data_IF_154645452274
#
_entry.id   IF_154645452274
#
_cell.length_a   1.000
_cell.length_b   1.000
_cell.length_c   1.000
_cell.angle_alpha   90.00
_cell.angle_beta   90.00
_cell.angle_gamma   90.00
#
_symmetry.space_group_name_H-M   'P 1'
#
loop_
_entity.id
_entity.type
_entity.pdbx_description
1 polymer ?
#
# COMPACT_ATOMS: atom_id res chain seq x y z
N UNK A 1 13.85 -5.83 -8.50
CA UNK A 1 12.45 -6.31 -7.98
C UNK A 1 12.07 -4.84 -7.13
N UNK A 2 10.89 -5.27 -6.76
CA UNK A 2 10.20 -3.87 -6.00
C UNK A 2 10.13 -4.75 -4.37
N UNK A 3 10.14 -4.11 -3.51
CA UNK A 3 9.24 -4.89 -1.93
C UNK A 3 7.98 -3.86 -1.68
N UNK A 4 7.29 -4.85 -1.52
CA UNK A 4 6.17 -4.47 -0.94
C UNK A 4 5.53 -4.89 0.67
N UNK A 5 5.31 -4.23 1.75
CA UNK A 5 5.13 -5.04 3.03
C UNK A 5 3.61 -4.48 3.11
N UNK A 6 2.94 -5.66 3.39
CA UNK A 6 1.24 -6.06 3.28
C UNK A 6 0.75 -5.72 4.82
N UNK A 7 0.15 -5.05 5.17
CA UNK A 7 -0.46 -4.94 7.20
C UNK A 7 -1.72 -4.79 6.86
N UNK A 8 -2.07 -4.58 8.05
CA UNK A 8 -3.43 -4.51 8.45
C UNK A 8 -3.55 -3.45 9.71
N UNK A 9 -5.00 -2.81 9.66
CA UNK A 9 -5.09 -1.94 11.21
C UNK A 9 -6.53 -1.98 11.16
N UNK A 10 -6.66 -1.85 12.70
CA UNK A 10 -7.68 -1.64 13.06
C UNK A 10 -8.65 -0.98 12.56
N UNK A 11 -9.90 -0.55 12.03
CA UNK A 11 -10.53 0.32 11.79
C UNK A 11 -11.67 1.23 12.91
N UNK A 12 -11.15 2.41 13.45
CA UNK A 12 -11.82 2.85 14.57
C UNK A 12 -13.35 3.51 14.09
N UNK A 13 -13.76 3.47 12.82
CA UNK A 13 -15.45 3.67 12.23
C UNK A 13 -16.12 2.44 13.33
N UNK A 14 -15.27 1.09 12.92
CA UNK A 14 -16.25 0.49 13.71
C UNK A 14 -15.35 -0.55 15.21
N UNK A 15 -15.35 0.85 15.94
CA UNK A 15 -15.00 0.72 17.58
C UNK A 15 -13.12 -0.23 17.03
N UNK A 16 -12.66 -0.30 16.11
CA UNK A 16 -11.04 -1.03 16.41
C UNK A 16 -9.75 -0.13 16.27
N UNK A 17 -9.10 -0.65 17.44
CA UNK A 17 -7.71 -0.07 17.43
C UNK A 17 -7.18 0.42 16.13
N UNK A 18 -6.86 1.48 15.68
CA UNK A 18 -6.12 1.71 14.46
C UNK A 18 -4.81 1.37 14.73
N UNK A 19 -4.26 0.91 15.62
CA UNK A 19 -2.70 0.79 16.29
C UNK A 19 -2.22 -0.57 16.41
N UNK A 20 -3.45 -1.41 15.97
CA UNK A 20 -3.34 -3.20 16.42
C UNK A 20 -3.93 -3.65 14.80
N UNK A 21 -2.93 -4.44 14.85
CA UNK A 21 -2.82 -5.07 13.19
C UNK A 21 -4.24 -6.14 13.33
N UNK A 22 -5.00 -6.18 12.32
CA UNK A 22 -6.32 -7.26 11.86
C UNK A 22 -5.77 -8.32 11.12
N UNK A 23 -4.13 -8.91 10.63
CA UNK A 23 -3.93 -9.76 10.03
C UNK A 23 -2.06 -9.81 10.55
N UNK A 24 -1.49 -10.85 9.91
CA UNK A 24 -0.37 -10.89 10.30
C UNK A 24 0.98 -9.96 8.82
N UNK A 25 1.97 -9.17 9.11
CA UNK A 25 2.30 -8.22 8.59
C UNK A 25 3.13 -8.98 7.30
N UNK A 26 3.27 -9.23 6.35
CA UNK A 26 4.05 -9.90 5.18
C UNK A 26 4.90 -8.88 4.30
N UNK A 27 5.93 -9.28 4.34
CA UNK A 27 7.04 -8.30 3.19
C UNK A 27 6.83 -9.60 2.20
N UNK A 28 6.82 -8.91 0.94
CA UNK A 28 7.00 -9.57 -0.39
C UNK A 28 8.19 -8.99 -1.18
N UNK A 29 9.01 -9.57 -1.94
CA UNK A 29 9.30 -9.24 -3.14
C UNK A 29 9.12 -10.04 -4.34
N UNK A 30 8.57 -8.54 -5.39
CA UNK A 30 7.99 -9.05 -6.53
C UNK A 30 8.82 -8.39 -7.59
N UNK A 31 8.47 -8.42 -9.14
CA UNK A 31 8.88 -8.33 -10.01
C UNK A 31 8.75 -7.00 -10.83
N UNK A 32 7.36 -6.87 -10.96
CA UNK A 32 6.34 -6.05 -10.92
C UNK A 32 5.73 -5.17 -10.45
N UNK A 33 5.29 -3.88 -10.70
CA UNK A 33 4.76 -2.99 -9.91
C UNK A 33 2.98 -3.92 -10.14
N UNK A 34 3.00 -4.21 -11.37
CA UNK A 34 1.62 -5.58 -11.66
C UNK A 34 1.87 -6.29 -10.46
N UNK A 35 2.39 -6.94 -10.46
CA UNK A 35 2.38 -8.29 -9.49
C UNK A 35 2.24 -7.42 -8.06
N UNK A 36 3.05 -6.46 -7.59
CA UNK A 36 2.72 -6.14 -5.99
C UNK A 36 1.27 -5.29 -5.68
N UNK A 37 0.45 -4.96 -6.88
CA UNK A 37 -0.75 -4.56 -6.70
C UNK A 37 -1.98 -5.67 -6.99
N UNK A 38 -0.97 -7.43 -7.15
CA UNK A 38 -2.26 -8.16 -6.93
C UNK A 38 -1.92 -8.96 -5.75
N UNK A 39 -0.96 -9.14 -4.93
CA UNK A 39 -0.20 -9.39 -4.17
C UNK A 39 -0.96 -8.41 -2.81
N UNK A 40 -1.66 -7.51 -2.98
CA UNK A 40 -2.04 -6.85 -2.07
C UNK A 40 -3.60 -6.74 -2.14
N UNK A 41 -4.39 -7.05 -3.32
CA UNK A 41 -5.66 -7.55 -3.52
C UNK A 41 -5.80 -9.14 -3.28
N UNK A 42 -4.71 -9.77 -3.22
CA UNK A 42 -4.85 -11.10 -2.60
C UNK A 42 -4.43 -11.18 -0.85
N UNK A 43 -4.09 -10.30 -0.76
CA UNK A 43 -3.54 -9.81 1.41
C UNK A 43 -4.93 -9.34 1.58
N UNK A 44 -5.88 -8.53 0.58
CA UNK A 44 -7.26 -7.85 1.10
C UNK A 44 -8.23 -9.16 1.23
N UNK A 45 -8.44 -9.95 0.39
CA UNK A 45 -9.16 -10.90 -0.29
C UNK A 45 -9.08 -12.25 0.59
N UNK A 46 -7.60 -12.69 1.17
CA UNK A 46 -7.27 -13.66 1.93
C UNK A 46 -7.73 -12.98 3.95
N UNK A 47 -7.61 -12.18 3.98
CA UNK A 47 -7.27 -11.47 5.45
C UNK A 47 -9.13 -10.43 5.35
N UNK A 48 -9.68 -10.31 4.88
CA UNK A 48 -11.34 -10.12 4.49
C UNK A 48 -11.62 -8.56 5.16
N UNK A 49 -10.54 -7.87 4.59
CA UNK A 49 -10.02 -6.69 4.78
C UNK A 49 -11.36 -5.57 4.05
N UNK A 50 -11.58 -4.24 5.37
CA UNK A 50 -12.11 -3.07 4.51
C UNK A 50 -11.36 -2.26 4.39
N UNK A 51 -11.47 -1.29 3.78
CA UNK A 51 -10.83 0.01 3.14
C UNK A 51 -10.30 0.57 4.16
N UNK A 52 -11.10 0.46 5.70
CA UNK A 52 -10.14 1.37 6.55
C UNK A 52 -9.54 0.47 7.59
N UNK A 53 -9.48 -0.90 7.07
CA UNK A 53 -8.51 -1.68 7.96
C UNK A 53 -7.09 -1.87 7.12
N UNK A 54 -6.72 -1.08 5.24
CA UNK A 54 -5.96 -1.51 4.58
C UNK A 54 -4.98 -0.03 4.32
N UNK A 55 -3.95 0.31 5.43
CA UNK A 55 -3.12 1.29 4.94
C UNK A 55 -2.43 0.95 3.62
N UNK A 56 -2.54 2.17 2.26
CA UNK A 56 -2.10 1.55 0.95
C UNK A 56 -0.60 1.76 1.29
N UNK A 57 -0.14 0.40 1.03
CA UNK A 57 1.70 -0.10 1.11
C UNK A 57 2.45 0.77 0.08
N UNK A 58 3.42 1.02 -0.17
CA UNK A 58 4.22 1.93 0.06
C UNK A 58 5.06 0.72 -1.06
N UNK A 59 5.50 0.93 -2.52
CA UNK A 59 6.49 0.12 -3.30
C UNK A 59 7.70 0.64 -3.06
N UNK A 60 8.71 -0.04 -2.68
CA UNK A 60 10.27 0.48 -2.41
C UNK A 60 11.06 -0.29 -3.96
N UNK A 61 11.94 0.17 -3.81
CA UNK A 61 13.14 -0.42 -5.14
C UNK A 61 14.71 0.26 -4.03
N UNK A 62 15.02 -0.32 -3.67
CA UNK A 62 15.99 -0.40 -2.57
C UNK A 62 15.55 0.60 -1.49
N UNK A 63 15.99 1.80 -1.53
CA UNK A 63 15.34 2.95 -0.29
C UNK A 63 14.32 3.71 -0.77
N UNK A 64 14.22 3.77 -2.30
CA UNK A 64 13.32 4.90 -2.69
C UNK A 64 11.64 3.95 -3.06
N UNK A 65 11.00 4.94 -2.65
CA UNK A 65 9.87 4.78 -2.89
C UNK A 65 9.08 4.95 -4.48
N UNK A 66 9.17 3.81 -5.29
CA UNK A 66 8.71 4.15 -6.93
C UNK A 66 6.92 3.77 -6.76
N UNK A 67 6.36 3.26 -5.79
CA UNK A 67 4.68 3.55 -6.18
C UNK A 67 4.20 3.32 -4.90
N UNK A 68 2.72 3.38 -4.95
CA UNK A 68 1.95 2.96 -3.52
C UNK A 68 0.92 2.22 -4.41
N UNK A 69 0.12 0.89 -3.52
CA UNK A 69 -1.04 0.61 -4.14
C UNK A 69 -2.02 0.63 -2.90
N UNK A 70 -3.18 1.03 -3.70
CA UNK A 70 -4.10 1.71 -3.31
C UNK A 70 -5.24 0.37 -3.15
N UNK A 71 -6.42 0.36 -2.25
CA UNK A 71 -7.40 -0.69 -1.72
C UNK A 71 -8.04 -1.47 -3.00
N UNK A 72 -8.17 -0.56 -3.79
CA UNK A 72 -9.06 -1.10 -4.63
C UNK A 72 -8.07 -1.92 -6.13
N UNK A 73 -7.05 -2.20 -5.76
CA UNK A 73 -5.84 -2.60 -6.49
C UNK A 73 -4.94 -1.63 -7.41
N UNK A 74 -5.23 -0.06 -7.91
CA UNK A 74 -4.57 0.81 -8.46
C UNK A 74 -3.03 1.04 -8.14
N UNK A 75 -1.83 1.60 -8.88
CA UNK A 75 -1.05 1.39 -8.76
C UNK A 75 -0.65 3.38 -8.79
N UNK A 76 -0.23 3.80 -7.74
CA UNK A 76 -0.17 4.93 -7.71
C UNK A 76 1.21 5.78 -7.84
N UNK A 77 2.11 6.40 -8.55
CA UNK A 77 3.15 7.04 -8.92
C UNK A 77 3.43 8.55 -8.29
N UNK A 78 4.61 8.59 -7.21
CA UNK A 78 5.15 9.35 -6.29
C UNK A 78 4.95 10.72 -7.01
N UNK A 79 4.60 12.05 -6.37
CA UNK A 79 5.20 13.18 -7.10
C UNK A 79 6.20 13.62 -7.68
N UNK A 80 6.17 14.41 -9.09
CA UNK A 80 7.45 14.73 -9.37
C UNK A 80 8.46 15.11 -8.76
N UNK A 81 9.94 14.99 -8.79
CA UNK A 81 11.11 15.08 -7.70
C UNK A 81 10.60 14.01 -6.41
N UNK A 82 9.94 13.02 -7.00
CA UNK A 82 9.77 12.20 -5.97
C UNK A 82 8.93 12.43 -4.48
N UNK A 83 9.42 11.54 -3.69
CA UNK A 83 8.63 11.48 -2.33
C UNK A 83 9.44 10.81 -1.07
N UNK A 84 9.64 11.52 0.47
CA UNK A 84 10.25 11.13 0.44
C UNK A 84 9.35 11.13 2.07
N UNK A 85 10.13 10.59 3.57
CA UNK A 85 9.24 10.48 4.36
C UNK A 85 8.97 11.02 5.16
N UNK A 86 9.07 12.75 5.04
CA UNK A 86 9.00 13.94 5.32
C UNK A 86 8.13 14.51 4.72
N UNK A 87 7.81 14.21 3.29
CA UNK A 87 7.15 15.15 2.89
C UNK A 87 5.00 14.40 3.31
N UNK A 88 4.22 15.43 2.73
CA UNK A 88 3.25 15.16 3.32
C UNK A 88 2.41 14.17 2.69
N UNK A 89 1.81 12.66 2.77
CA UNK A 89 0.66 11.93 2.46
C UNK A 89 -0.49 12.12 1.61
N UNK A 90 -0.22 13.24 1.08
CA UNK A 90 -1.21 14.11 0.42
C UNK A 90 -1.53 13.19 -1.16
N UNK A 91 -2.66 12.36 -1.40
CA UNK A 91 -3.08 11.68 -2.42
C UNK A 91 -3.31 12.42 -3.78
N UNK A 92 -3.30 13.34 -3.77
CA UNK A 92 -3.80 14.45 -4.68
C UNK A 92 -2.61 14.70 -5.39
N UNK A 93 -1.56 14.85 -4.76
CA UNK A 93 0.19 14.95 -5.67
C UNK A 93 0.54 13.45 -6.32
N UNK A 94 -0.32 12.64 -6.01
CA UNK A 94 0.16 11.44 -6.51
C UNK A 94 -0.47 11.03 -8.03
N UNK A 95 0.26 10.58 -9.06
CA UNK A 95 -0.66 9.89 -10.21
C UNK A 95 -0.94 8.62 -10.47
N UNK A 96 -2.26 8.18 -11.06
CA UNK A 96 -2.83 6.69 -11.08
C UNK A 96 -1.40 6.24 -12.77
N UNK A 97 -1.30 5.04 -12.19
CA UNK A 97 -0.19 4.88 -13.47
C UNK A 97 -0.92 4.26 -14.42
N UNK A 98 -0.82 4.58 -15.57
CA UNK A 98 -1.72 3.75 -17.16
C UNK A 98 -1.40 2.85 -17.05
N UNK A 99 -2.76 1.87 -17.44
CA UNK A 99 -2.50 0.88 -16.67
C UNK A 99 -3.17 -0.35 -18.16
#
# INVERSE_FOLDING_TARGET
MYRITLRSVGNPDFGQDPYQPMSPTEEIMVETLQQAAEAARAYIERHDLGGGNFPSPRVFKGNQVVARISYNGRIWLPPEGGWSHNDSDDWRRWREAPG
#
